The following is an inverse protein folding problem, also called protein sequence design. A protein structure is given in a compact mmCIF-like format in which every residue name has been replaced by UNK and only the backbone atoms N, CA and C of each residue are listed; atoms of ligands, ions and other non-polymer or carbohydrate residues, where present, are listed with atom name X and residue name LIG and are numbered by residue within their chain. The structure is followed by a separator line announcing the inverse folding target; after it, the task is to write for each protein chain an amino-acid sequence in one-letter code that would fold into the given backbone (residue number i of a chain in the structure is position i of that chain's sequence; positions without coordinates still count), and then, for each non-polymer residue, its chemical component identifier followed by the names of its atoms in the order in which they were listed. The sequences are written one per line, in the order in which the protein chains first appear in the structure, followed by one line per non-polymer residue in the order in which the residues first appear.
data_IF_321034421345
#
_entry.id   IF_321034421345
#
_cell.length_a   1.000
_cell.length_b   1.000
_cell.length_c   1.000
_cell.angle_alpha   90.00
_cell.angle_beta   90.00
_cell.angle_gamma   90.00
#
_symmetry.space_group_name_H-M   'P 1'
#
loop_
_entity.id
_entity.type
_entity.pdbx_description
1 polymer ?
#
# COMPACT_ATOMS: atom_id res chain seq x y z
N UNK A 1 16.61 -29.80 11.09
CA UNK A 1 16.90 -29.04 10.44
C UNK A 1 16.09 -28.41 9.20
N UNK A 2 16.50 -27.29 8.96
CA UNK A 2 15.25 -27.18 7.57
C UNK A 2 15.91 -27.65 6.43
N UNK A 3 15.22 -28.66 5.54
CA UNK A 3 15.53 -29.13 4.38
C UNK A 3 14.52 -28.14 3.41
N UNK A 4 15.18 -28.55 2.03
CA UNK A 4 14.46 -27.83 0.98
C UNK A 4 13.02 -27.88 0.95
N UNK A 5 12.11 -29.25 1.14
CA UNK A 5 11.35 -29.38 1.20
C UNK A 5 10.15 -28.48 2.06
N UNK A 6 10.90 -28.70 3.18
CA UNK A 6 10.23 -27.68 4.61
C UNK A 6 10.36 -26.08 4.29
N UNK A 7 11.22 -25.60 3.17
CA UNK A 7 11.44 -24.13 3.37
C UNK A 7 10.12 -23.97 1.95
N UNK A 8 9.79 -25.03 1.26
CA UNK A 8 9.27 -24.38 -0.25
C UNK A 8 7.67 -24.85 1.08
N UNK A 9 7.07 -25.60 1.18
CA UNK A 9 6.46 -26.13 1.98
C UNK A 9 6.04 -24.40 2.63
N UNK A 10 6.16 -23.80 3.70
CA UNK A 10 6.55 -22.55 4.51
C UNK A 10 6.83 -21.62 3.76
N UNK A 11 7.08 -21.33 2.14
CA UNK A 11 6.36 -20.35 1.52
C UNK A 11 5.31 -20.70 0.89
N UNK A 12 4.94 -21.94 0.76
CA UNK A 12 3.52 -22.01 -0.04
C UNK A 12 2.37 -21.77 1.09
N UNK A 13 2.41 -22.57 2.28
CA UNK A 13 1.74 -21.74 3.38
C UNK A 13 0.99 -20.21 3.32
N UNK A 14 2.37 -19.74 3.42
CA UNK A 14 2.51 -18.16 3.33
C UNK A 14 1.97 -17.30 2.27
N UNK A 15 2.02 -17.73 0.77
CA UNK A 15 1.76 -17.13 0.00
C UNK A 15 0.05 -18.09 0.02
N UNK A 16 -0.36 -18.83 0.39
CA UNK A 16 -1.72 -19.80 -0.02
C UNK A 16 -2.92 -18.85 1.46
N UNK A 17 -2.18 -18.47 2.42
CA UNK A 17 -2.94 -17.18 3.30
C UNK A 17 -3.24 -15.93 2.52
N UNK A 18 -2.28 -15.83 2.06
CA UNK A 18 -2.31 -14.02 1.46
C UNK A 18 -2.84 -14.09 0.49
N UNK A 19 -3.37 -15.33 -0.61
CA UNK A 19 -4.56 -15.32 -1.32
C UNK A 19 -5.62 -15.67 -1.19
N UNK A 20 -5.75 -16.20 -0.12
CA UNK A 20 -6.88 -16.73 0.33
C UNK A 20 -7.88 -15.51 1.02
N UNK A 21 -6.91 -14.56 1.56
CA UNK A 21 -7.42 -13.55 2.56
C UNK A 21 -7.49 -14.07 4.05
N UNK A 22 -7.13 -15.10 4.00
CA UNK A 22 -7.00 -16.02 5.86
C UNK A 22 -6.21 -15.62 6.64
N UNK A 23 -6.33 -15.69 7.62
CA UNK A 23 -5.10 -14.80 8.71
C UNK A 23 -3.74 -15.06 8.06
N UNK A 24 -3.34 -13.72 7.97
CA UNK A 24 -1.79 -13.84 7.35
C UNK A 24 -0.92 -14.48 8.06
N UNK A 25 -0.39 -15.30 7.62
CA UNK A 25 1.23 -15.99 8.07
C UNK A 25 2.09 -15.52 7.72
N UNK A 26 2.88 -14.86 8.66
CA UNK A 26 4.33 -13.90 8.47
C UNK A 26 5.21 -15.13 8.43
N UNK A 27 6.06 -15.24 7.27
CA UNK A 27 7.33 -15.64 7.18
C UNK A 27 8.18 -15.26 8.31
N UNK A 28 8.86 -16.04 9.25
CA UNK A 28 9.68 -15.55 9.94
C UNK A 28 11.15 -15.39 9.84
N UNK A 29 11.96 -15.02 10.70
CA UNK A 29 13.51 -14.77 10.28
C UNK A 29 14.54 -16.60 10.19
N UNK A 30 14.85 -16.35 9.30
CA UNK A 30 15.40 -17.70 9.29
C UNK A 30 16.29 -17.47 10.53
N UNK A 31 16.89 -18.63 11.31
CA UNK A 31 17.75 -18.84 12.66
C UNK A 31 19.32 -19.00 12.17
N UNK A 32 20.33 -18.62 12.80
CA UNK A 32 21.77 -19.15 12.12
C UNK A 32 22.07 -20.47 11.99
N UNK A 33 21.11 -21.38 12.61
CA UNK A 33 20.91 -22.52 12.36
C UNK A 33 21.05 -22.63 10.61
N UNK A 34 19.33 -22.44 10.50
CA UNK A 34 19.14 -22.94 9.07
C UNK A 34 19.66 -22.11 7.89
N UNK A 35 20.73 -20.80 8.12
CA UNK A 35 21.22 -20.05 7.13
C UNK A 35 22.34 -20.73 6.85
N UNK A 36 22.86 -21.61 8.45
CA UNK A 36 24.10 -22.43 7.95
C UNK A 36 23.66 -24.04 7.23
N UNK A 37 22.76 -24.41 6.94
CA UNK A 37 22.07 -25.56 6.32
C UNK A 37 21.39 -25.05 4.66
N UNK A 38 21.28 -24.22 4.36
CA UNK A 38 20.91 -24.06 3.37
C UNK A 38 21.29 -22.71 2.51
N UNK A 39 21.39 -23.32 0.55
CA UNK A 39 22.18 -22.98 0.27
C UNK A 39 21.90 -21.44 -0.10
N UNK A 40 23.15 -20.58 -0.57
CA UNK A 40 22.83 -18.87 -0.79
C UNK A 40 21.56 -18.93 -1.25
N UNK A 41 20.65 -19.35 -2.74
CA UNK A 41 20.05 -18.82 -3.34
C UNK A 41 18.43 -19.18 -2.71
N UNK A 42 18.37 -20.12 -1.95
CA UNK A 42 17.08 -20.51 -0.93
C UNK A 42 17.01 -19.61 0.21
N UNK A 43 18.46 -19.04 0.67
CA UNK A 43 18.23 -17.87 1.73
C UNK A 43 17.87 -16.53 1.17
N UNK A 44 18.67 -16.32 0.09
CA UNK A 44 17.82 -15.16 -0.56
C UNK A 44 16.67 -15.18 -1.01
N UNK A 45 16.30 -16.38 -1.44
CA UNK A 45 14.83 -16.13 -2.40
C UNK A 45 13.61 -16.27 -1.45
N UNK A 46 14.05 -16.66 0.53
CA UNK A 46 13.29 -16.96 1.63
C UNK A 46 13.08 -14.88 1.41
N UNK A 47 14.49 -14.52 1.87
CA UNK A 47 14.42 -12.97 2.39
C UNK A 47 13.73 -11.94 1.19
N UNK A 48 13.91 -12.20 0.04
CA UNK A 48 13.23 -11.82 -1.05
C UNK A 48 11.49 -12.07 -0.80
N UNK A 49 11.11 -13.10 -0.47
CA UNK A 49 9.68 -13.53 -0.17
C UNK A 49 9.33 -12.71 0.76
N UNK A 50 9.65 -12.98 1.64
CA UNK A 50 9.61 -12.31 3.28
C UNK A 50 9.56 -10.88 2.90
N UNK A 51 10.22 -9.86 2.36
CA UNK A 51 9.91 -8.75 1.97
C UNK A 51 9.32 -8.22 1.25
N UNK A 52 8.76 -8.81 -0.32
CA UNK A 52 8.22 -8.89 -0.58
C UNK A 52 6.10 -9.03 0.23
N UNK A 53 6.26 -9.87 1.11
CA UNK A 53 5.30 -9.95 1.76
C UNK A 53 5.24 -8.40 2.71
N UNK A 54 6.39 -7.84 3.55
CA UNK A 54 6.32 -6.65 4.11
C UNK A 54 5.30 -5.83 3.60
N UNK A 55 6.04 -5.12 2.32
CA UNK A 55 5.49 -4.32 1.27
C UNK A 55 4.15 -4.50 1.03
N UNK A 56 3.45 -5.92 0.15
CA UNK A 56 2.13 -5.80 0.60
C UNK A 56 1.13 -5.36 2.00
N UNK A 57 2.12 -5.91 2.80
CA UNK A 57 1.11 -5.59 3.97
C UNK A 57 0.80 -3.81 4.38
N UNK A 58 2.39 -3.28 4.22
CA UNK A 58 2.58 -2.23 4.53
C UNK A 58 1.86 -0.91 3.62
N UNK A 59 1.47 -1.58 2.15
CA UNK A 59 0.82 -1.21 0.81
C UNK A 59 -0.99 -1.15 1.80
N UNK A 60 -1.15 -2.62 2.07
CA UNK A 60 -3.05 -2.77 2.36
C UNK A 60 -3.30 -1.76 3.21
N UNK A 61 -2.16 -2.01 4.77
CA UNK A 61 -2.59 -1.14 5.69
C UNK A 61 -2.63 0.65 5.21
N UNK A 62 -1.70 0.80 4.46
CA UNK A 62 -1.47 2.12 4.09
C UNK A 62 -3.15 2.72 3.20
N UNK A 63 -3.21 1.35 2.09
CA UNK A 63 -4.57 1.83 1.30
C UNK A 63 -5.74 1.75 1.99
N UNK A 64 -5.57 0.76 3.68
CA UNK A 64 -6.79 1.07 4.60
C UNK A 64 -6.75 2.36 5.41
N UNK A 65 -6.17 2.70 5.23
CA UNK A 65 -5.85 4.18 6.23
C UNK A 65 -6.56 5.26 5.67
N UNK A 66 -6.29 5.68 4.21
CA UNK A 66 -6.49 6.15 3.25
C UNK A 66 -7.96 6.00 3.06
N UNK A 67 -8.45 4.89 2.68
CA UNK A 67 -10.36 4.60 2.66
C UNK A 67 -10.66 5.12 3.77
N UNK A 68 -9.88 4.90 5.09
CA UNK A 68 -10.50 5.82 6.22
C UNK A 68 -10.50 7.00 6.05
N UNK A 69 -10.01 8.17 5.47
CA UNK A 69 -9.89 9.51 5.36
C UNK A 69 -8.38 9.64 6.27
N UNK A 70 -7.45 8.83 6.80
CA UNK A 70 -6.36 9.18 7.82
C UNK A 70 -5.29 9.50 6.51
N UNK A 71 -5.53 11.04 6.10
CA UNK A 71 -4.84 11.42 4.92
C UNK A 71 -3.47 12.09 5.88
N UNK A 72 -3.40 12.30 6.86
CA UNK A 72 -2.12 12.82 7.31
C UNK A 72 -1.19 11.56 8.14
N UNK A 73 -1.30 10.35 7.54
CA UNK A 73 -0.17 9.12 7.95
C UNK A 73 1.23 9.13 7.32
N UNK A 74 1.93 9.04 7.80
CA UNK A 74 3.42 8.22 7.08
C UNK A 74 3.13 7.86 6.30
N UNK A 75 3.97 8.57 4.90
CA UNK A 75 4.18 7.69 3.93
C UNK A 75 5.64 6.55 3.95
N UNK A 76 4.92 5.59 3.60
CA UNK A 76 5.51 4.83 3.26
C UNK A 76 6.71 4.30 2.38
N UNK A 77 7.85 3.56 2.36
CA UNK A 77 9.04 3.53 1.52
C UNK A 77 8.50 3.63 -0.07
N UNK A 78 9.31 3.81 -1.06
CA UNK A 78 8.95 3.77 -1.84
C UNK A 78 9.40 2.75 -2.64
N UNK A 79 8.05 1.87 -3.28
CA UNK A 79 8.80 0.73 -4.02
C UNK A 79 7.41 0.89 -5.42
N UNK A 80 7.52 -0.38 -6.11
CA UNK A 80 7.02 -0.38 -7.11
C UNK A 80 5.11 -0.53 -6.79
N UNK A 81 5.09 -1.46 -5.39
CA UNK A 81 3.83 -1.69 -5.45
C UNK A 81 3.13 -0.13 -4.72
N UNK A 82 3.98 1.17 -3.98
CA UNK A 82 3.11 1.90 -2.99
C UNK A 82 3.62 3.40 -3.78
N UNK A 83 4.47 3.22 -5.17
CA UNK A 83 4.62 3.79 -5.99
C UNK A 83 2.90 4.38 -6.88
N UNK A 84 2.29 3.87 -6.86
CA UNK A 84 0.78 4.24 -7.34
C UNK A 84 -0.43 4.96 -5.87
N UNK A 85 0.03 4.03 -5.10
CA UNK A 85 -0.59 4.15 -3.80
C UNK A 85 -0.60 5.64 -3.23
N UNK A 86 0.78 6.19 -3.36
CA UNK A 86 1.55 7.68 -2.92
C UNK A 86 0.92 8.56 -4.00
N UNK A 87 1.07 8.35 -4.93
CA UNK A 87 0.47 9.26 -5.98
C UNK A 87 -1.11 9.23 -5.55
N UNK A 88 -2.04 8.75 -5.55
CA UNK A 88 -3.45 8.39 -4.79
C UNK A 88 -3.42 9.26 -3.67
N UNK A 89 -2.88 8.97 -2.44
CA UNK A 89 -2.30 9.91 -1.81
C UNK A 89 -2.30 11.76 -1.13
N UNK A 90 -1.47 11.80 -2.45
CA UNK A 90 -1.88 13.32 -2.58
C UNK A 90 -2.43 13.51 -3.76
N UNK A 91 -3.04 13.03 -3.79
CA UNK A 91 -4.13 13.50 -4.87
C UNK A 91 -5.62 13.79 -4.00
N UNK A 92 -5.31 12.90 -2.89
CA UNK A 92 -6.68 12.87 -1.64
C UNK A 92 -5.62 14.23 -1.18
N UNK A 93 -4.86 14.60 -0.68
CA UNK A 93 -4.64 15.45 0.19
C UNK A 93 -4.91 17.08 -0.55
N UNK A 94 -4.78 16.38 -1.71
CA UNK A 94 -4.50 18.07 -2.81
C UNK A 94 -6.25 18.34 -2.46
N UNK A 95 -6.63 17.57 -3.00
CA UNK A 95 -8.92 17.48 -2.95
C UNK A 95 -8.97 17.97 -1.77
N UNK A 96 -8.70 17.38 -0.52
CA UNK A 96 -8.98 17.46 0.96
C UNK A 96 -9.01 19.23 0.66
N UNK A 97 -7.54 20.05 0.37
CA UNK A 97 -7.11 21.19 0.92
C UNK A 97 -8.00 22.00 -0.43
N UNK A 98 -8.55 21.87 -1.42
CA UNK A 98 -9.18 22.20 -2.57
C UNK A 98 -10.42 22.52 -1.74
N UNK A 99 -11.46 21.56 -1.68
CA UNK A 99 -12.38 20.96 -0.69
C UNK A 99 -12.76 21.95 0.60
N UNK A 100 -11.50 22.17 1.45
CA UNK A 100 -11.47 22.71 2.29
C UNK A 100 -11.16 24.53 1.81
N UNK A 101 -10.63 25.50 0.91
CA UNK A 101 -10.81 26.29 0.25
C UNK A 101 -12.48 26.53 -0.52
N UNK A 102 -12.78 25.71 -0.71
CA UNK A 102 -14.21 26.04 -1.46
C UNK A 102 -15.44 26.35 -0.57
N UNK A 103 -14.82 25.51 0.95
CA UNK A 103 -15.70 25.86 1.77
C UNK A 103 -15.40 27.36 2.50
N UNK A 104 -14.48 27.84 2.61
CA UNK A 104 -14.27 28.95 2.93
C UNK A 104 -14.39 29.88 1.94
N UNK A 105 -15.26 29.44 0.77
CA UNK A 105 -15.64 30.85 -0.05
C UNK A 105 -14.71 30.51 -1.25
N UNK A 106 -13.65 30.50 -1.51
CA UNK A 106 -13.34 30.64 -2.70
C UNK A 106 -13.23 29.35 -3.74
N UNK A 107 -14.37 29.82 -4.25
CA UNK A 107 -15.46 28.84 -5.49
C UNK A 107 -14.35 28.63 -6.73
N UNK A 108 -12.98 29.95 -6.75
CA UNK A 108 -12.21 29.46 -7.93
C UNK A 108 -11.40 28.29 -8.40
N UNK A 109 -11.15 27.55 -6.89
CA UNK A 109 -10.59 26.50 -7.42
C UNK A 109 -10.90 25.67 -8.40
N UNK A 110 -9.91 24.98 -8.95
CA UNK A 110 -10.30 23.36 -10.14
C UNK A 110 -9.38 22.22 -9.70
N UNK A 111 -9.80 21.22 -9.93
CA UNK A 111 -9.30 20.22 -10.12
C UNK A 111 -9.23 19.45 -11.58
N UNK A 112 -8.09 19.08 -11.43
CA UNK A 112 -7.59 18.33 -13.25
C UNK A 112 -7.34 16.97 -12.60
N UNK A 113 -7.22 16.11 -11.31
CA UNK A 113 -6.93 15.05 -11.07
C UNK A 113 -7.92 13.85 -10.79
N UNK A 114 -7.58 13.15 -10.59
CA UNK A 114 -8.67 11.61 -10.20
C UNK A 114 -9.85 11.77 -11.26
N UNK A 115 -9.40 12.05 -12.44
CA UNK A 115 -10.56 11.71 -13.71
C UNK A 115 -11.68 12.11 -13.47
N UNK A 116 -12.77 11.33 -12.88
CA UNK A 116 -14.71 11.68 -13.21
C UNK A 116 -14.53 12.42 -11.93
N UNK A 117 -13.72 12.42 -10.52
CA UNK A 117 -14.07 13.84 -9.87
C UNK A 117 -13.64 14.64 -10.01
N UNK A 118 -12.89 14.73 -10.84
CA UNK A 118 -12.54 16.33 -11.45
C UNK A 118 -14.05 17.17 -11.85
N UNK A 119 -14.82 16.61 -12.77
CA UNK A 119 -15.46 17.10 -13.44
C UNK A 119 -16.86 17.21 -12.69
N UNK A 120 -17.16 16.41 -11.30
CA UNK A 120 -17.91 16.19 -10.36
C UNK A 120 -17.60 17.60 -9.67
N UNK A 121 -16.54 17.41 -9.15
CA UNK A 121 -15.66 18.90 -8.19
C UNK A 121 -16.02 20.19 -8.90
N UNK A 122 -15.75 20.05 -9.92
CA UNK A 122 -15.49 21.51 -10.94
C UNK A 122 -16.84 21.94 -11.28
N UNK A 123 -18.01 21.35 -11.43
CA UNK A 123 -19.14 21.73 -11.31
C UNK A 123 -19.95 22.36 -9.99
N UNK A 124 -19.52 21.18 -9.28
CA UNK A 124 -19.81 21.83 -7.71
C UNK A 124 -19.40 23.56 -7.47
N UNK A 125 -17.90 23.45 -8.10
CA UNK A 125 -17.81 24.65 -7.50
C UNK A 125 -18.62 25.89 -8.40
N UNK A 126 -18.46 25.47 -9.66
CA UNK A 126 -18.77 26.51 -10.42
C UNK A 126 -20.68 27.02 -9.99
N UNK A 127 -21.15 26.20 -9.45
CA UNK A 127 -22.33 26.23 -8.74
C UNK A 127 -22.57 26.98 -7.60
N UNK A 128 -21.50 27.09 -7.06
CA UNK A 128 -21.53 27.92 -5.76
C UNK A 128 -21.44 29.41 -5.90
N UNK A 129 -20.92 29.77 -7.10
CA UNK A 129 -20.41 31.35 -7.49
C UNK A 129 -21.81 32.08 -7.66
N UNK A 130 -22.88 30.76 -8.38
CA UNK A 130 -24.12 31.85 -8.33
C UNK A 130 -24.65 32.29 -6.83
#
# INVERSE_FOLDING_TARGET
MINKNELISRLNAALISQLKGEQLILLPQLTENELSTLPAEQILLYDNFRQMQKQLMDAGQFVLNLSNGKLNTEIPKSNAINAPIKALHACLRHLKWQMQQLSHGDYNQKTNFLGEFSTVFNGLAEALKK
#
